data_IF_110684884418
#
_entry.id   IF_110684884418
#
_cell.length_a   1.000
_cell.length_b   1.000
_cell.length_c   1.000
_cell.angle_alpha   90.00
_cell.angle_beta   90.00
_cell.angle_gamma   90.00
#
_symmetry.space_group_name_H-M   'P 1'
#
loop_
_entity.id
_entity.type
_entity.pdbx_description
1 polymer ?
#
# COMPACT_ATOMS: atom_id res chain seq x y z
N UNK A 1 5.11 4.36 -27.00
CA UNK A 1 6.48 5.24 -27.54
C UNK A 1 6.09 6.64 -26.90
N UNK A 2 4.84 7.16 -26.94
CA UNK A 2 5.13 8.92 -26.24
C UNK A 2 5.35 8.81 -24.76
N UNK A 3 5.23 8.00 -23.84
CA UNK A 3 5.67 7.84 -22.73
C UNK A 3 7.63 8.21 -22.69
N UNK A 4 8.15 7.07 -23.68
CA UNK A 4 9.27 6.99 -23.51
C UNK A 4 10.55 8.50 -24.26
N UNK A 5 9.41 8.59 -25.91
CA UNK A 5 9.94 10.08 -25.68
C UNK A 5 10.62 11.48 -24.56
N UNK A 6 8.68 11.26 -24.30
CA UNK A 6 8.58 12.59 -22.97
C UNK A 6 9.62 12.23 -22.16
N UNK A 7 9.96 10.86 -21.53
CA UNK A 7 10.57 10.47 -20.41
C UNK A 7 12.28 11.07 -20.67
N UNK A 8 12.81 10.79 -21.74
CA UNK A 8 13.73 10.93 -22.13
C UNK A 8 14.41 12.10 -22.40
N UNK A 9 13.37 13.29 -23.07
CA UNK A 9 13.11 14.61 -23.01
C UNK A 9 13.22 15.27 -21.63
N UNK A 10 12.88 14.85 -20.44
CA UNK A 10 12.88 15.38 -19.03
C UNK A 10 14.21 14.36 -18.66
N UNK A 11 14.71 13.35 -19.09
CA UNK A 11 16.52 12.84 -18.65
C UNK A 11 15.74 11.67 -17.72
N UNK A 12 14.87 11.33 -17.84
CA UNK A 12 14.64 9.87 -17.93
C UNK A 12 15.05 8.31 -18.55
N UNK A 13 15.54 7.56 -18.06
CA UNK A 13 16.02 6.46 -18.53
C UNK A 13 14.96 5.57 -19.19
N UNK A 14 15.13 4.90 -20.24
CA UNK A 14 14.00 4.31 -21.36
C UNK A 14 13.85 2.67 -20.16
N UNK A 15 14.73 2.50 -19.70
CA UNK A 15 14.65 0.88 -18.95
C UNK A 15 13.44 1.41 -17.36
N UNK A 16 13.16 2.84 -17.30
CA UNK A 16 12.39 2.82 -16.17
C UNK A 16 10.91 3.18 -16.60
N UNK A 17 10.60 2.71 -17.84
CA UNK A 17 9.15 2.47 -18.61
C UNK A 17 9.13 1.07 -18.62
N UNK A 18 7.99 0.56 -18.59
CA UNK A 18 7.49 -0.61 -18.44
C UNK A 18 5.94 -0.30 -19.24
N UNK A 19 5.96 -0.84 -20.28
CA UNK A 19 4.87 -0.35 -21.33
C UNK A 19 4.02 -2.18 -21.34
N UNK A 20 2.73 -2.17 -20.92
CA UNK A 20 1.86 -3.67 -21.41
C UNK A 20 0.73 -3.43 -22.26
N UNK A 21 0.52 -4.27 -22.93
CA UNK A 21 -1.09 -4.23 -23.64
C UNK A 21 -1.67 -5.28 -23.38
N UNK A 22 -2.85 -4.54 -22.83
CA UNK A 22 -4.00 -5.10 -22.46
C UNK A 22 -5.03 -5.40 -23.15
N UNK A 23 -5.74 -6.59 -23.11
CA UNK A 23 -6.75 -6.81 -23.80
C UNK A 23 -7.80 -7.42 -22.69
N UNK A 24 -9.11 -7.10 -22.83
CA UNK A 24 -9.88 -7.33 -22.27
C UNK A 24 -11.37 -7.04 -22.68
N UNK A 25 -12.50 -6.94 -22.29
CA UNK A 25 -14.18 -7.09 -22.86
C UNK A 25 -14.38 -5.80 -23.44
N UNK A 26 -13.48 -4.63 -23.18
CA UNK A 26 -13.19 -3.24 -23.79
C UNK A 26 -12.73 -3.17 -24.93
N UNK A 27 -11.79 -4.01 -25.48
CA UNK A 27 -10.91 -3.76 -26.75
C UNK A 27 -9.22 -3.85 -25.80
N UNK A 28 -8.10 -3.49 -26.65
CA UNK A 28 -7.05 -3.38 -26.05
C UNK A 28 -6.26 -2.07 -25.78
N UNK A 29 -5.58 -1.92 -24.55
CA UNK A 29 -5.33 -0.81 -24.38
C UNK A 29 -3.94 -0.49 -23.69
N UNK A 30 -3.26 0.09 -22.88
CA UNK A 30 -1.91 0.41 -22.45
C UNK A 30 -1.65 0.75 -21.13
N UNK A 31 -0.88 0.09 -20.35
CA UNK A 31 -0.70 0.58 -19.31
C UNK A 31 0.74 0.47 -18.62
N UNK A 32 0.97 2.00 -18.71
CA UNK A 32 2.27 2.36 -18.52
C UNK A 32 2.96 2.37 -16.99
N UNK A 33 3.62 1.83 -16.60
CA UNK A 33 4.56 2.08 -15.38
C UNK A 33 6.03 2.73 -15.59
N UNK A 34 5.76 4.09 -14.92
CA UNK A 34 6.91 4.44 -14.84
C UNK A 34 7.84 5.02 -13.36
N UNK A 35 9.09 4.59 -13.56
CA UNK A 35 9.62 4.24 -11.69
C UNK A 35 10.56 5.70 -11.93
N UNK A 36 10.34 6.54 -10.97
CA UNK A 36 10.92 7.89 -11.19
C UNK A 36 12.07 7.15 -9.68
N UNK A 37 13.76 8.21 -10.09
CA UNK A 37 14.51 8.22 -9.40
C UNK A 37 14.06 9.08 -7.95
N UNK A 38 14.65 9.01 -6.82
CA UNK A 38 14.34 9.93 -5.90
C UNK A 38 14.89 11.61 -6.44
N UNK A 39 13.65 12.22 -5.75
CA UNK A 39 13.57 13.60 -5.85
C UNK A 39 13.85 14.04 -8.00
N UNK A 40 12.97 13.35 -8.88
CA UNK A 40 12.81 13.09 -9.99
C UNK A 40 11.44 14.28 -9.88
N UNK A 41 11.06 15.18 -10.64
CA UNK A 41 10.08 15.95 -10.72
C UNK A 41 8.85 15.14 -11.22
N UNK A 42 7.29 13.98 -10.52
CA UNK A 42 7.17 14.04 -11.20
C UNK A 42 5.38 14.81 -11.82
N UNK A 43 5.65 16.24 -11.33
CA UNK A 43 4.61 16.79 -11.44
C UNK A 43 4.59 16.69 -12.65
N UNK A 44 6.10 17.65 -13.39
CA UNK A 44 6.37 18.29 -14.12
C UNK A 44 6.47 16.53 -15.23
N UNK A 45 6.23 15.96 -14.82
CA UNK A 45 6.70 14.59 -15.92
C UNK A 45 5.25 14.47 -16.77
N UNK A 46 4.33 14.42 -15.63
CA UNK A 46 2.67 14.52 -15.93
C UNK A 46 2.57 15.34 -16.69
N UNK A 47 2.87 16.86 -16.21
CA UNK A 47 2.11 17.85 -17.26
C UNK A 47 2.83 17.98 -19.13
N UNK A 48 4.13 17.17 -18.85
CA UNK A 48 4.70 16.55 -20.34
C UNK A 48 4.40 16.09 -21.03
N UNK A 49 3.72 14.82 -20.54
CA UNK A 49 2.49 14.08 -20.64
C UNK A 49 1.47 14.14 -20.93
N UNK A 50 0.37 15.18 -20.81
CA UNK A 50 -0.22 15.95 -20.74
C UNK A 50 -0.22 16.75 -22.14
N UNK A 51 0.78 17.49 -22.64
CA UNK A 51 0.49 18.32 -22.89
C UNK A 51 1.17 17.52 -24.60
N UNK A 52 2.08 16.49 -24.85
CA UNK A 52 2.39 15.50 -25.89
C UNK A 52 1.23 14.78 -26.25
N UNK A 53 0.24 14.41 -25.45
CA UNK A 53 -1.32 13.75 -25.84
C UNK A 53 -1.42 14.48 -26.38
N UNK A 54 -2.22 15.79 -25.96
CA UNK A 54 -2.78 16.63 -27.02
C UNK A 54 -1.97 17.37 -28.30
N UNK A 55 -0.68 17.21 -28.59
CA UNK A 55 -0.11 17.72 -29.23
C UNK A 55 -0.56 16.56 -30.22
N UNK A 56 -1.04 15.28 -29.67
CA UNK A 56 -1.33 14.57 -30.92
C UNK A 56 -2.59 13.93 -31.30
N UNK A 57 -3.52 14.83 -30.75
CA UNK A 57 -4.95 15.26 -30.48
C UNK A 57 -5.53 14.19 -30.00
N UNK A 58 -5.20 13.70 -29.21
CA UNK A 58 -5.29 13.15 -27.58
C UNK A 58 -5.34 13.58 -26.51
N UNK A 59 -6.06 13.08 -25.05
CA UNK A 59 -6.30 13.61 -23.99
C UNK A 59 -5.67 12.49 -23.13
N UNK A 60 -4.90 12.96 -22.09
CA UNK A 60 -4.71 12.78 -20.51
C UNK A 60 -5.44 13.58 -19.29
N UNK A 61 -6.00 12.27 -18.32
CA UNK A 61 -6.89 13.21 -17.16
C UNK A 61 -6.33 12.71 -16.15
N UNK A 62 -6.06 13.06 -15.05
CA UNK A 62 -5.48 12.70 -14.20
C UNK A 62 -6.27 11.85 -13.49
N UNK A 63 -5.68 10.92 -13.04
CA UNK A 63 -6.66 9.50 -12.31
C UNK A 63 -6.39 10.03 -10.81
N UNK A 64 -7.37 10.27 -9.63
CA UNK A 64 -7.06 9.62 -7.85
C UNK A 64 -6.44 8.47 -7.74
N UNK A 65 -5.55 9.18 -7.74
CA UNK A 65 -4.41 8.26 -6.66
C UNK A 65 -4.53 8.04 -5.11
N UNK A 66 -4.84 6.73 -4.97
CA UNK A 66 -5.80 6.49 -3.62
C UNK A 66 -4.84 7.32 -2.40
N UNK A 67 -5.69 7.93 -1.11
CA UNK A 67 -4.60 9.48 -0.38
C UNK A 67 -3.70 8.75 0.56
N UNK A 68 -4.44 7.03 0.91
CA UNK A 68 -3.64 6.33 1.63
C UNK A 68 -2.45 5.41 1.12
N UNK A 69 -2.30 5.60 -0.24
CA UNK A 69 -1.10 4.92 -1.04
C UNK A 69 -0.46 5.81 -1.40
N UNK A 70 0.64 6.34 -0.46
CA UNK A 70 1.69 7.13 -0.97
C UNK A 70 2.72 6.48 -1.62
N UNK A 71 2.55 5.39 -2.65
CA UNK A 71 3.33 4.83 -3.55
C UNK A 71 3.08 5.38 -4.74
N UNK A 72 2.05 5.81 -5.48
CA UNK A 72 2.16 6.82 -6.37
C UNK A 72 2.71 8.27 -6.44
N UNK A 73 3.07 8.61 -7.37
CA UNK A 73 3.91 9.76 -7.70
C UNK A 73 3.04 10.46 -8.50
N UNK A 74 1.79 9.92 -8.77
CA UNK A 74 0.67 10.58 -9.62
C UNK A 74 0.25 9.48 -10.70
N UNK A 75 -0.72 9.53 -11.61
CA UNK A 75 -1.40 8.86 -12.47
C UNK A 75 -1.92 9.50 -13.73
N UNK A 76 -2.17 9.21 -14.58
CA UNK A 76 -3.11 9.68 -15.97
C UNK A 76 -3.61 8.82 -16.67
N UNK A 77 -4.93 8.90 -17.00
CA UNK A 77 -5.67 8.28 -17.62
C UNK A 77 -6.08 8.44 -19.23
N UNK A 78 -6.16 7.99 -20.37
CA UNK A 78 -7.20 8.54 -21.59
C UNK A 78 -6.86 8.00 -22.77
N UNK A 79 -6.93 8.99 -24.15
CA UNK A 79 -6.38 8.33 -25.15
C UNK A 79 -5.00 9.05 -25.99
N UNK A 80 -4.57 8.17 -26.65
CA UNK A 80 -3.18 8.66 -27.39
C UNK A 80 -3.14 8.36 -29.07
N UNK A 81 -3.33 8.98 -30.14
CA UNK A 81 -3.16 8.00 -31.17
C UNK A 81 -4.18 7.05 -31.49
N UNK A 82 -5.31 7.96 -31.09
CA UNK A 82 -6.20 7.03 -30.64
C UNK A 82 -6.63 5.51 -29.94
N UNK A 83 -5.55 5.14 -29.16
CA UNK A 83 -5.58 4.42 -28.22
C UNK A 83 -5.45 4.75 -26.88
N UNK A 84 -6.39 3.68 -25.99
CA UNK A 84 -6.35 4.16 -24.21
C UNK A 84 -4.93 3.59 -24.06
N UNK A 85 -4.80 4.87 -22.95
CA UNK A 85 -3.55 4.32 -21.82
C UNK A 85 -3.74 5.33 -20.82
N UNK A 86 -3.06 4.49 -20.01
CA UNK A 86 -3.00 4.81 -18.25
C UNK A 86 -1.71 4.83 -18.24
N UNK A 87 -0.81 5.96 -17.25
CA UNK A 87 0.41 5.96 -17.53
C UNK A 87 0.42 6.29 -15.58
N UNK A 88 0.97 5.47 -14.94
CA UNK A 88 1.30 5.54 -13.23
C UNK A 88 2.89 5.65 -13.03
N UNK A 89 2.77 6.68 -12.54
CA UNK A 89 4.38 7.20 -12.22
C UNK A 89 4.55 6.63 -10.58
N UNK A 90 5.32 5.92 -10.60
CA UNK A 90 5.75 4.99 -9.34
C UNK A 90 7.19 5.79 -8.59
N UNK A 91 7.82 5.70 -7.34
CA UNK A 91 8.86 5.74 -6.96
C UNK A 91 9.73 4.71 -7.59
N UNK A 92 11.31 5.13 -7.79
CA UNK A 92 12.37 4.07 -7.72
C UNK A 92 12.69 3.54 -6.64
N UNK A 93 12.03 1.97 -6.22
CA UNK A 93 12.21 1.18 -5.42
C UNK A 93 13.55 0.97 -5.62
N UNK A 94 14.53 0.50 -4.55
CA UNK A 94 15.51 -0.56 -5.62
C UNK A 94 15.01 -1.81 -5.51
N UNK A 95 14.96 -2.25 -6.89
CA UNK A 95 14.45 -3.55 -7.14
C UNK A 95 15.64 -4.39 -6.09
N UNK A 96 14.76 -4.83 -5.19
CA UNK A 96 15.31 -5.59 -4.72
C UNK A 96 14.96 -7.30 -5.20
N UNK A 97 16.11 -7.64 -6.38
CA UNK A 97 15.68 -9.06 -6.64
C UNK A 97 15.82 -9.47 -5.34
N UNK A 98 14.26 -10.67 -5.42
CA UNK A 98 13.97 -11.47 -4.51
C UNK A 98 15.19 -11.81 -3.90
N UNK A 99 15.40 -11.85 -2.49
CA UNK A 99 16.59 -11.90 -2.21
C UNK A 99 16.13 -13.44 -2.06
N UNK A 100 17.02 -14.47 -2.90
CA UNK A 100 16.83 -15.96 -2.68
C UNK A 100 16.40 -16.18 -1.23
N UNK A 101 15.66 -16.19 -0.94
CA UNK A 101 15.78 -16.62 0.99
C UNK A 101 15.46 -18.01 0.91
N UNK A 102 16.79 -18.82 1.02
CA UNK A 102 17.37 -19.98 1.39
C UNK A 102 16.21 -20.64 2.33
N UNK A 103 15.36 -20.86 2.46
CA UNK A 103 13.73 -21.41 2.84
C UNK A 103 13.24 -21.77 2.34
N UNK A 104 13.81 -23.17 1.80
CA UNK A 104 13.33 -24.52 1.08
C UNK A 104 13.57 -25.43 2.18
N UNK A 105 12.54 -25.16 2.97
CA UNK A 105 12.03 -25.88 4.41
C UNK A 105 10.05 -26.43 4.60
N UNK A 106 10.30 -27.26 4.04
CA UNK A 106 8.88 -27.38 4.14
C UNK A 106 7.71 -27.72 3.24
N UNK A 107 7.07 -28.32 2.25
CA UNK A 107 6.55 -28.89 1.08
C UNK A 107 5.29 -28.35 1.67
N UNK A 108 5.07 -27.11 2.05
CA UNK A 108 4.01 -26.03 2.41
C UNK A 108 3.54 -24.95 1.18
N UNK A 109 2.29 -25.00 0.89
CA UNK A 109 1.71 -23.65 -0.14
C UNK A 109 1.96 -22.55 0.31
N UNK A 110 2.71 -21.38 -0.52
CA UNK A 110 3.01 -19.84 -0.48
C UNK A 110 1.53 -19.41 0.45
N UNK A 111 2.19 -18.58 1.29
CA UNK A 111 1.47 -17.90 1.70
C UNK A 111 0.93 -16.36 1.90
N UNK A 112 0.06 -16.39 2.00
CA UNK A 112 -0.28 -14.74 1.32
C UNK A 112 -1.19 -14.24 2.34
N UNK A 113 -0.51 -13.29 3.04
CA UNK A 113 -1.00 -11.85 4.31
C UNK A 113 -1.94 -10.95 3.04
N UNK A 114 -3.15 -10.23 3.50
CA UNK A 114 -3.93 -9.32 2.95
C UNK A 114 -4.55 -8.82 3.87
N UNK A 115 -4.19 -7.11 3.92
CA UNK A 115 -4.19 -5.99 4.99
C UNK A 115 -5.34 -5.19 3.77
N UNK A 116 -6.33 -4.61 4.42
CA UNK A 116 -7.60 -3.50 4.26
C UNK A 116 -7.14 -2.58 4.96
N UNK A 117 -6.50 -1.38 4.40
CA UNK A 117 -6.68 -0.16 5.39
C UNK A 117 -7.63 0.78 5.46
N UNK A 118 -7.73 1.98 5.80
CA UNK A 118 -8.35 3.46 6.33
C UNK A 118 -9.72 2.50 6.59
N UNK A 119 -10.12 1.62 7.41
CA UNK A 119 -11.13 1.50 7.67
C UNK A 119 -11.60 2.83 8.84
N UNK A 120 -12.81 2.40 9.37
CA UNK A 120 -13.19 3.43 10.69
C UNK A 120 -14.41 4.75 9.87
N UNK A 121 -14.31 4.89 8.37
CA UNK A 121 -14.74 6.27 8.34
C UNK A 121 -16.63 5.70 8.00
N UNK A 122 -17.15 4.49 8.06
CA UNK A 122 -18.60 4.32 8.21
C UNK A 122 -18.39 3.04 8.90
N UNK A 123 -19.98 3.26 9.55
CA UNK A 123 -19.94 1.34 9.87
C UNK A 123 -20.25 0.68 9.21
N UNK A 124 -20.36 0.74 7.38
CA UNK A 124 -21.16 0.06 6.62
C UNK A 124 -19.43 -0.91 5.95
N UNK A 125 -17.96 0.12 6.76
CA UNK A 125 -17.17 -1.02 6.12
C UNK A 125 -17.59 -2.71 7.06
N UNK A 126 -17.72 -2.97 7.91
CA UNK A 126 -17.83 -4.26 8.33
C UNK A 126 -19.02 -4.57 7.67
N UNK A 127 -19.78 -4.55 6.68
CA UNK A 127 -20.47 -5.41 5.94
C UNK A 127 -20.19 -5.36 4.47
N UNK A 128 -19.45 -4.03 4.17
CA UNK A 128 -18.35 -4.54 2.76
C UNK A 128 -17.07 -5.41 2.81
N UNK A 129 -16.97 -5.78 4.24
CA UNK A 129 -15.85 -7.04 4.21
C UNK A 129 -16.33 -8.12 4.45
N UNK A 130 -17.73 -8.44 4.44
CA UNK A 130 -18.25 -9.81 5.39
C UNK A 130 -18.08 -11.01 4.42
N UNK A 131 -18.09 -10.93 2.77
CA UNK A 131 -18.31 -11.42 2.16
C UNK A 131 -16.60 -12.09 2.06
N UNK A 132 -15.80 -11.66 2.34
CA UNK A 132 -14.24 -12.09 2.66
C UNK A 132 -13.90 -12.58 3.43
N UNK A 133 -12.65 -13.76 3.34
CA UNK A 133 -12.73 -14.13 3.83
C UNK A 133 -11.95 -14.31 5.42
N UNK A 134 -12.25 -14.56 6.15
CA UNK A 134 -11.99 -14.00 8.16
C UNK A 134 -9.98 -13.98 8.00
N UNK A 135 -9.62 -14.34 7.29
CA UNK A 135 -8.19 -14.35 7.19
C UNK A 135 -7.24 -12.93 6.49
N UNK A 136 -8.27 -12.21 5.66
CA UNK A 136 -8.07 -10.55 5.35
C UNK A 136 -8.03 -10.07 6.48
N UNK A 137 -6.94 -9.11 7.01
CA UNK A 137 -6.66 -8.39 8.39
C UNK A 137 -7.43 -6.55 7.83
N UNK A 138 -7.68 -6.24 8.54
CA UNK A 138 -8.40 -4.68 8.38
C UNK A 138 -7.31 -3.59 9.51
N UNK A 139 -6.69 -3.37 8.96
CA UNK A 139 -6.33 -1.87 9.69
C UNK A 139 -7.36 -0.50 9.72
N UNK A 140 -7.95 -0.35 11.04
CA UNK A 140 -8.76 0.59 11.61
C UNK A 140 -7.62 2.15 11.51
N UNK A 141 -8.26 3.35 11.16
CA UNK A 141 -8.12 4.73 11.29
C UNK A 141 -8.48 4.92 12.63
N UNK A 142 -7.63 5.63 14.10
CA UNK A 142 -7.90 5.68 15.05
C UNK A 142 -8.58 7.06 15.69
N UNK A 143 -8.73 7.57 14.58
CA UNK A 143 -9.07 8.85 14.22
C UNK A 143 -10.46 9.63 13.50
N UNK A 144 -10.60 8.00 13.01
CA UNK A 144 -12.23 7.68 12.26
C UNK A 144 -13.35 8.45 13.26
N UNK A 145 -14.23 8.42 12.66
CA UNK A 145 -15.82 8.62 13.42
C UNK A 145 -16.20 7.20 14.48
N UNK A 146 -16.13 6.27 13.41
CA UNK A 146 -16.72 5.00 13.79
C UNK A 146 -15.51 3.69 14.23
N UNK A 147 -14.28 4.09 13.81
CA UNK A 147 -12.93 3.61 14.71
C UNK A 147 -13.37 2.35 15.30
N UNK A 148 -13.67 2.57 16.91
CA UNK A 148 -14.33 1.94 17.82
C UNK A 148 -15.16 0.76 17.15
N UNK A 149 -15.87 1.31 16.66
CA UNK A 149 -17.46 0.44 16.58
C UNK A 149 -16.92 -0.49 15.10
N UNK A 150 -16.62 0.23 14.39
CA UNK A 150 -15.76 -0.78 13.14
C UNK A 150 -14.94 -2.29 13.43
N UNK A 151 -13.88 -1.60 14.63
CA UNK A 151 -12.93 -2.89 15.50
C UNK A 151 -13.70 -3.92 15.70
N UNK A 152 -14.45 -3.73 16.49
CA UNK A 152 -15.50 -4.06 17.47
C UNK A 152 -16.43 -5.20 16.23
N UNK A 153 -16.40 -4.34 14.84
CA UNK A 153 -17.39 -5.43 14.01
C UNK A 153 -16.27 -6.50 13.39
N UNK A 154 -14.87 -5.69 12.94
CA UNK A 154 -14.24 -7.09 12.31
C UNK A 154 -13.93 -8.46 13.75
N UNK A 155 -13.30 -7.86 14.83
CA UNK A 155 -13.15 -8.44 15.70
C UNK A 155 -14.13 -9.47 15.66
N UNK A 156 -15.59 -9.27 15.64
CA UNK A 156 -16.66 -10.31 15.48
C UNK A 156 -17.22 -11.64 14.70
N UNK A 157 -16.19 -10.89 13.45
CA UNK A 157 -16.49 -11.31 12.76
C UNK A 157 -14.51 -12.92 12.25
N UNK A 158 -13.86 -12.27 13.47
CA UNK A 158 -12.82 -13.37 13.72
C UNK A 158 -11.33 -12.85 12.83
N UNK A 159 -11.50 -11.27 12.51
CA UNK A 159 -10.55 -10.86 11.59
C UNK A 159 -9.42 -10.14 12.25
N UNK A 160 -8.07 -10.53 12.50
CA UNK A 160 -7.19 -9.41 12.83
C UNK A 160 -7.51 -8.49 12.65
N UNK A 161 -7.20 -7.63 13.77
CA UNK A 161 -7.54 -5.95 13.23
C UNK A 161 -5.98 -5.24 14.16
N UNK A 162 -5.93 -4.16 12.71
CA UNK A 162 -4.19 -3.21 13.16
C UNK A 162 -4.65 -1.88 13.89
N UNK A 163 -4.09 -1.54 14.07
CA UNK A 163 -4.18 0.30 14.78
C UNK A 163 -3.57 0.99 12.88
N UNK A 164 -4.26 1.11 12.48
CA UNK A 164 -3.79 1.83 11.47
C UNK A 164 -2.79 3.28 11.95
N UNK A 165 -1.95 3.68 12.34
CA UNK A 165 -1.37 4.76 12.99
C UNK A 165 -0.63 5.70 12.29
N UNK A 166 -1.75 7.13 12.25
CA UNK A 166 -1.31 8.16 11.51
C UNK A 166 0.45 8.79 11.67
N UNK A 167 0.93 8.50 10.52
CA UNK A 167 2.49 9.33 10.21
C UNK A 167 2.38 10.63 9.37
N UNK A 168 3.24 11.18 9.58
CA UNK A 168 3.95 12.36 9.05
C UNK A 168 4.05 12.33 7.87
N UNK A 169 3.59 12.51 6.21
CA UNK A 169 4.10 11.99 4.94
C UNK A 169 5.12 13.00 4.94
N UNK A 170 5.71 13.12 4.00
CA UNK A 170 6.64 14.32 3.00
C UNK A 170 5.34 15.10 2.30
N UNK A 171 5.65 16.31 1.60
CA UNK A 171 4.85 16.98 1.25
C UNK A 171 3.46 16.13 0.27
N UNK A 172 2.43 16.46 1.23
CA UNK A 172 1.28 15.99 -0.12
C UNK A 172 0.16 16.75 -0.82
N UNK A 173 0.65 17.60 -1.62
CA UNK A 173 -0.82 18.25 -1.68
C UNK A 173 -1.28 19.06 -0.64
N UNK A 174 -0.91 19.34 0.67
CA UNK A 174 -2.53 20.06 1.46
C UNK A 174 -2.97 18.63 2.33
N UNK A 175 -2.63 17.53 2.13
CA UNK A 175 -3.49 16.31 2.77
C UNK A 175 -2.50 15.76 3.92
N UNK A 176 -3.21 15.95 5.11
CA UNK A 176 -2.60 16.15 6.61
C UNK A 176 -3.09 14.14 6.89
N UNK A 177 -1.99 13.79 7.29
CA UNK A 177 -2.15 12.26 7.97
C UNK A 177 -3.65 12.27 9.31
N UNK A 178 -4.10 13.20 9.33
CA UNK A 178 -5.10 13.67 10.40
C UNK A 178 -4.91 13.36 12.07
N UNK A 179 -5.97 13.75 12.40
CA UNK A 179 -5.22 14.26 14.32
C UNK A 179 -4.53 13.18 15.24
N UNK A 180 -4.01 13.02 15.79
CA UNK A 180 -2.95 12.37 16.65
C UNK A 180 -1.98 11.83 15.91
N UNK A 181 -1.67 12.09 14.50
CA UNK A 181 -0.71 11.79 13.79
C UNK A 181 0.90 11.99 14.40
N UNK A 182 1.84 10.58 14.08
CA UNK A 182 3.05 10.79 14.77
C UNK A 182 3.68 11.97 13.67
N UNK A 183 4.23 12.81 14.46
CA UNK A 183 4.66 13.85 13.58
C UNK A 183 6.31 13.73 14.15
N UNK A 184 6.95 14.00 12.62
CA UNK A 184 8.96 14.28 12.99
C UNK A 184 9.23 15.36 13.89
N UNK A 185 10.03 15.22 15.00
CA UNK A 185 10.23 16.19 16.22
C UNK A 185 9.59 16.20 17.48
N UNK A 186 8.20 15.59 17.35
CA UNK A 186 7.98 14.83 18.45
C UNK A 186 8.63 14.43 19.42
N UNK A 187 8.33 14.96 20.96
CA UNK A 187 8.78 14.29 22.19
C UNK A 187 8.63 12.86 22.18
N UNK A 188 9.06 11.85 23.04
CA UNK A 188 9.11 10.60 23.13
C UNK A 188 8.06 10.43 23.87
N UNK A 189 7.65 11.08 25.08
CA UNK A 189 6.16 11.12 25.42
C UNK A 189 4.71 11.29 25.04
N UNK A 190 5.54 12.51 23.68
CA UNK A 190 4.31 12.92 23.23
C UNK A 190 3.81 11.26 22.09
N UNK A 191 5.14 11.76 21.61
CA UNK A 191 4.58 9.79 20.71
C UNK A 191 3.49 8.45 21.12
N UNK A 192 4.06 8.21 23.20
CA UNK A 192 3.85 7.34 23.58
C UNK A 192 2.65 7.77 24.31
N UNK A 193 2.06 8.75 24.33
CA UNK A 193 0.89 9.55 24.42
C UNK A 193 -0.07 9.57 23.17
N UNK A 194 0.16 9.39 22.10
CA UNK A 194 -0.74 9.21 21.15
C UNK A 194 -0.74 8.05 20.32
N UNK A 195 0.23 6.79 20.84
CA UNK A 195 0.31 5.78 20.47
C UNK A 195 -0.80 4.78 21.45
N UNK A 196 -0.81 5.30 23.28
CA UNK A 196 -1.56 4.75 23.72
C UNK A 196 -2.93 5.02 23.51
N UNK A 197 -3.41 6.47 22.77
CA UNK A 197 -4.98 7.01 22.48
C UNK A 197 -5.03 6.22 20.73
N UNK A 198 -4.44 5.96 20.53
CA UNK A 198 -4.53 5.14 19.08
C UNK A 198 -4.95 4.16 19.47
N UNK A 199 -4.36 3.13 20.11
CA UNK A 199 -4.49 1.39 21.04
C UNK A 199 -5.42 1.44 21.46
N UNK A 200 -6.72 2.89 22.27
CA UNK A 200 -7.65 2.87 22.90
C UNK A 200 -9.12 3.47 21.85
N UNK A 201 -8.93 3.95 20.91
CA UNK A 201 -9.79 3.84 19.95
C UNK A 201 -9.91 2.32 18.81
N UNK A 202 -8.62 1.71 19.02
CA UNK A 202 -8.87 0.44 18.23
C UNK A 202 -8.73 -0.57 19.05
N UNK A 203 -9.71 -0.74 19.94
CA UNK A 203 -9.66 -2.20 20.72
C UNK A 203 -9.59 -3.25 20.01
N UNK A 204 -8.76 -4.71 20.93
CA UNK A 204 -8.42 -5.58 20.10
C UNK A 204 -7.56 -5.81 19.21
N UNK A 205 -7.05 -4.73 18.57
CA UNK A 205 -5.86 -4.81 17.99
C UNK A 205 -4.33 -5.49 17.94
N UNK A 206 -3.88 -6.57 17.12
CA UNK A 206 -3.01 -7.38 17.18
C UNK A 206 -1.84 -6.89 16.66
N UNK A 207 -1.94 -5.58 16.09
CA UNK A 207 -0.63 -5.48 15.32
C UNK A 207 -1.19 -3.60 15.05
N UNK A 208 0.00 -2.84 14.21
CA UNK A 208 0.23 -1.58 14.03
C UNK A 208 0.95 -1.42 12.39
N UNK A 209 -0.42 -0.62 11.77
CA UNK A 209 0.63 -0.52 10.95
C UNK A 209 1.04 0.99 10.47
N UNK A 210 1.53 1.38 9.70
CA UNK A 210 1.68 3.22 9.20
C UNK A 210 0.87 3.34 8.08
N UNK A 211 -0.09 4.51 8.55
CA UNK A 211 -1.22 5.71 7.36
C UNK A 211 -0.01 7.05 7.02
N UNK A 212 0.36 6.53 5.56
CA UNK A 212 1.26 7.82 5.29
C UNK A 212 2.31 7.59 5.67
N UNK A 213 2.77 8.32 6.10
CA UNK A 213 4.33 8.48 6.87
C UNK A 213 5.74 8.36 5.90
N UNK A 214 5.50 8.82 4.82
CA UNK A 214 6.44 8.79 3.92
C UNK A 214 7.81 9.50 4.28
N UNK A 215 7.51 10.50 5.66
CA UNK A 215 8.78 11.36 5.97
C UNK A 215 8.62 10.69 7.78
N UNK A 216 7.70 10.01 8.30
CA UNK A 216 7.75 9.60 10.15
C UNK A 216 8.61 8.47 10.02
N UNK A 217 8.53 7.86 8.70
CA UNK A 217 9.03 6.28 8.94
C UNK A 217 10.63 6.49 8.24
N UNK A 218 10.86 7.68 7.55
CA UNK A 218 12.33 7.57 6.99
C UNK A 218 13.24 8.20 8.18
N UNK A 219 12.86 8.54 9.33
CA UNK A 219 13.09 9.90 10.66
C UNK A 219 13.30 8.92 11.92
N UNK A 220 15.07 8.53 11.82
CA UNK A 220 15.05 7.44 12.75
C UNK A 220 15.00 7.57 14.24
N UNK A 221 14.70 8.86 14.42
CA UNK A 221 14.15 9.18 16.39
C UNK A 221 12.82 9.18 16.14
N UNK A 222 12.10 9.45 14.97
CA UNK A 222 10.75 9.16 15.37
C UNK A 222 10.43 7.81 15.31
N UNK A 223 11.20 6.99 15.18
CA UNK A 223 10.59 5.61 14.54
C UNK A 223 11.45 4.47 15.68
N UNK A 224 12.26 4.93 16.54
CA UNK A 224 12.63 4.44 17.66
C UNK A 224 11.71 4.85 18.82
N UNK A 225 11.38 6.06 18.62
CA UNK A 225 10.28 6.75 19.73
C UNK A 225 8.81 5.97 19.67
N UNK A 226 8.43 5.70 18.26
CA UNK A 226 7.36 4.72 18.00
C UNK A 226 7.67 3.41 18.88
N UNK A 227 8.72 2.79 18.56
CA UNK A 227 8.73 1.14 18.50
C UNK A 227 9.19 1.26 20.18
N UNK A 228 9.61 1.94 20.76
CA UNK A 228 9.72 2.16 22.12
C UNK A 228 8.00 2.55 22.72
N UNK A 229 7.26 2.98 22.08
CA UNK A 229 6.10 3.30 22.80
C UNK A 229 5.18 1.99 22.42
N UNK A 230 5.52 1.08 21.77
CA UNK A 230 4.90 -0.49 21.08
C UNK A 230 5.29 -1.66 21.86
N UNK A 231 6.74 -1.12 22.39
CA UNK A 231 7.66 -2.25 23.23
C UNK A 231 6.46 -2.87 25.08
N UNK A 232 6.42 -3.77 24.65
CA UNK A 232 5.56 -4.82 25.63
C UNK A 232 4.75 -4.49 25.90
N UNK A 233 3.71 -4.08 24.28
CA UNK A 233 1.67 -4.15 24.42
C UNK A 233 1.40 -5.59 23.89
N UNK A 234 2.26 -5.87 23.70
CA UNK A 234 2.19 -7.53 22.63
C UNK A 234 1.62 -7.11 21.00
N UNK A 235 2.27 -6.39 20.47
CA UNK A 235 1.48 -6.01 19.09
C UNK A 235 2.98 -5.99 18.30
N UNK A 236 2.28 -6.32 16.94
CA UNK A 236 3.73 -6.40 15.92
C UNK A 236 3.01 -5.11 14.81
N UNK A 237 4.43 -4.99 14.15
CA UNK A 237 4.28 -3.91 13.61
C UNK A 237 4.48 -4.29 11.84
N UNK A 238 3.79 -3.51 11.33
CA UNK A 238 3.71 -3.64 9.49
C UNK A 238 4.12 -2.65 9.12
N UNK A 239 4.95 -2.44 8.40
CA UNK A 239 5.82 -1.71 7.50
C UNK A 239 5.09 -1.21 6.14
N UNK A 240 4.17 -0.61 6.15
CA UNK A 240 3.36 -0.74 5.00
C UNK A 240 4.12 0.28 3.80
N UNK A 241 5.19 0.39 3.95
CA UNK A 241 6.67 1.13 2.91
C UNK A 241 6.12 1.96 2.27
N UNK A 242 5.45 2.97 2.62
CA UNK A 242 4.96 4.17 1.87
C UNK A 242 5.95 5.21 1.26
N UNK A 243 7.35 4.67 1.72
CA UNK A 243 8.87 5.34 0.91
C UNK A 243 9.57 4.09 0.73
N UNK A 244 10.76 4.05 0.11
CA UNK A 244 11.51 3.19 -0.24
C UNK A 244 12.77 3.53 0.98
N UNK A 245 13.28 4.44 1.28
CA UNK A 245 13.89 5.13 2.66
C UNK A 245 13.55 4.40 4.01
N UNK A 246 11.93 3.45 4.00
CA UNK A 246 11.75 3.60 5.58
C UNK A 246 12.32 2.40 6.12
N UNK A 247 13.02 3.11 7.53
CA UNK A 247 13.60 2.56 8.69
C UNK A 247 12.58 1.79 9.58
N UNK A 248 11.17 1.79 9.69
CA UNK A 248 10.67 1.06 10.34
C UNK A 248 10.81 -0.19 10.61
N UNK A 249 10.77 -1.10 9.46
CA UNK A 249 11.25 -2.69 9.82
C UNK A 249 12.49 -2.49 10.25
N UNK A 250 13.64 -2.01 10.23
CA UNK A 250 14.48 -2.27 10.90
C UNK A 250 14.69 -1.89 12.66
N UNK A 251 14.01 -1.05 13.16
CA UNK A 251 13.56 -0.08 13.98
C UNK A 251 12.40 -1.16 14.67
N UNK A 252 11.45 -1.70 14.04
CA UNK A 252 10.74 -2.68 15.20
C UNK A 252 11.47 -4.10 15.34
N UNK A 253 12.41 -4.57 14.57
CA UNK A 253 13.71 -5.56 14.85
C UNK A 253 14.42 -5.39 15.60
N UNK A 254 15.12 -4.07 15.87
CA UNK A 254 15.99 -3.51 16.71
C UNK A 254 15.38 -3.98 18.24
N UNK A 255 14.27 -3.37 18.42
CA UNK A 255 13.24 -2.92 19.49
C UNK A 255 12.83 -4.29 19.61
N UNK A 256 12.82 -5.66 19.33
CA UNK A 256 12.55 -6.64 19.21
C UNK A 256 10.78 -7.28 19.22
N UNK A 257 10.66 -5.95 18.20
CA UNK A 257 8.82 -5.82 18.17
C UNK A 257 8.91 -7.04 16.52
N UNK A 258 7.85 -8.30 17.22
CA UNK A 258 7.80 -8.78 15.63
C UNK A 258 7.35 -8.03 14.72
N UNK A 259 7.98 -8.18 13.24
CA UNK A 259 7.46 -7.21 12.35
C UNK A 259 7.70 -8.07 11.08
N UNK A 260 6.94 -7.39 10.37
CA UNK A 260 6.63 -7.53 8.34
C UNK A 260 6.44 -6.15 7.46
N UNK A 261 6.83 -6.58 6.65
CA UNK A 261 6.67 -5.32 5.40
C UNK A 261 5.73 -5.46 4.40
N UNK A 262 5.28 -4.58 4.12
CA UNK A 262 4.69 -5.03 2.81
C UNK A 262 5.55 -5.38 1.47
N UNK A 263 4.95 -6.37 0.37
CA UNK A 263 5.75 -6.60 -0.79
C UNK A 263 4.36 -5.78 -1.72
N UNK A 264 3.36 -6.20 -2.14
CA UNK A 264 2.59 -5.01 -3.21
C UNK A 264 1.64 -4.36 -2.60
N UNK A 265 1.38 -3.27 -2.83
CA UNK A 265 0.09 -2.57 -3.12
C UNK A 265 -1.15 -3.07 -3.79
N UNK A 266 -2.09 -3.12 -3.64
CA UNK A 266 -3.19 -4.05 -4.39
C UNK A 266 -3.77 -2.63 -5.17
N UNK A 267 -3.84 -1.38 -4.93
CA UNK A 267 -4.78 -0.24 -5.31
C UNK A 267 -4.37 0.89 -5.63
N UNK A 268 -3.13 1.12 -5.67
CA UNK A 268 -1.99 2.50 -6.42
C UNK A 268 -3.11 2.94 -7.38
N UNK A 269 -3.62 2.50 -7.79
CA UNK A 269 -4.95 2.98 -8.88
C UNK A 269 -5.73 1.97 -8.54
N UNK A 270 -7.21 2.47 -8.08
CA UNK A 270 -8.51 1.92 -7.99
C UNK A 270 -9.30 1.27 -8.93
N UNK A 271 -8.49 0.94 -9.99
CA UNK A 271 -9.46 0.31 -10.99
C UNK A 271 -9.43 -1.41 -10.80
N UNK A 272 -10.33 -2.36 -11.48
CA UNK A 272 -10.44 -3.50 -10.97
C UNK A 272 -9.25 -3.89 -11.59
N UNK A 273 -8.79 -3.72 -12.82
CA UNK A 273 -7.81 -4.36 -13.85
C UNK A 273 -6.17 -4.22 -13.64
N UNK A 274 -5.85 -2.50 -12.14
CA UNK A 274 -4.92 -2.24 -11.78
C UNK A 274 -5.02 -3.50 -10.51
N UNK A 275 -6.13 -3.83 -9.61
CA UNK A 275 -5.88 -4.45 -8.80
C UNK A 275 -5.89 -6.22 -8.74
N UNK A 276 -6.28 -6.63 -10.13
CA UNK A 276 -6.10 -8.01 -10.41
C UNK A 276 -4.86 -8.01 -10.83
N UNK A 277 -4.03 -7.05 -11.45
CA UNK A 277 -2.39 -7.85 -11.64
C UNK A 277 -1.91 -7.60 -10.38
N UNK A 278 -1.66 -6.57 -9.43
CA UNK A 278 -1.27 -6.46 -8.27
C UNK A 278 -1.57 -7.43 -6.94
N UNK A 279 -3.12 -8.31 -6.77
CA UNK A 279 -3.51 -9.57 -6.81
C UNK A 279 -2.10 -10.83 -7.14
N UNK A 280 -2.46 -11.38 -8.40
CA UNK A 280 -1.34 -11.72 -9.37
C UNK A 280 0.04 -11.39 -9.20
N UNK A 281 0.64 -10.33 -8.85
CA UNK A 281 1.96 -10.38 -8.50
C UNK A 281 1.98 -10.83 -7.08
N UNK A 282 1.25 -10.41 -6.01
CA UNK A 282 1.38 -10.54 -4.55
C UNK A 282 1.14 -12.24 -4.75
N UNK A 283 0.70 -12.87 -5.39
CA UNK A 283 0.44 -14.65 -5.15
C UNK A 283 2.09 -15.16 -5.97
N UNK A 284 2.66 -14.58 -7.33
CA UNK A 284 3.92 -14.96 -7.95
C UNK A 284 4.62 -14.33 -6.55
N UNK A 285 4.77 -13.56 -5.72
CA UNK A 285 6.12 -13.44 -5.35
C UNK A 285 5.77 -14.01 -3.67
N UNK A 286 4.70 -14.49 -3.59
CA UNK A 286 4.42 -15.55 -2.78
C UNK A 286 4.95 -17.19 -2.75
N UNK A 287 4.85 -17.11 -4.12
CA UNK A 287 5.37 -18.28 -4.88
C UNK A 287 6.84 -18.49 -4.62
N UNK A 288 7.16 -17.56 -5.24
CA UNK A 288 8.86 -16.96 -5.43
C UNK A 288 9.27 -17.21 -3.85
N UNK A 289 8.94 -16.55 -2.93
CA UNK A 289 9.62 -16.47 -1.30
C UNK A 289 9.21 -17.28 -0.58
N UNK A 290 7.74 -17.73 -0.56
CA UNK A 290 7.63 -18.84 0.41
C UNK A 290 6.20 -18.13 1.02
N UNK A 291 6.33 -16.69 1.06
CA UNK A 291 5.10 -15.68 1.78
C UNK A 291 5.08 -14.59 1.00
N UNK A 292 4.35 -13.97 0.28
CA UNK A 292 4.08 -12.28 0.66
C UNK A 292 2.99 -11.47 1.38
N UNK A 293 3.32 -10.65 1.89
CA UNK A 293 2.43 -9.26 2.21
C UNK A 293 1.62 -8.51 1.45
N UNK A 294 0.67 -8.24 0.61
CA UNK A 294 -0.16 -7.36 -0.25
C UNK A 294 -1.15 -6.25 1.30
N UNK A 295 -0.85 -4.86 0.55
CA UNK A 295 -2.06 -3.67 1.23
C UNK A 295 -2.90 -3.46 0.21
N UNK A 296 -3.92 -3.26 0.64
CA UNK A 296 -5.01 -2.60 -0.10
C UNK A 296 -6.03 -1.13 0.67
N UNK A 297 -7.15 -1.05 0.30
CA UNK A 297 -7.32 -0.18 1.19
C UNK A 297 -9.13 -0.64 1.10
N UNK A 298 -9.95 -0.08 2.34
CA UNK A 298 -11.19 -0.56 2.18
C UNK A 298 -11.61 0.31 1.42
N UNK A 299 -12.00 -0.16 -0.37
CA UNK A 299 -12.31 0.56 -1.21
C UNK A 299 -13.94 -0.80 -1.90
N UNK A 300 -14.65 0.07 -2.45
CA UNK A 300 -15.50 -1.04 -3.37
C UNK A 300 -14.81 -1.62 -4.27
N UNK A 301 -14.11 -1.07 -5.45
CA UNK A 301 -13.56 -1.74 -6.08
C UNK A 301 -12.25 -2.71 -5.83
N UNK A 302 -11.82 -2.80 -5.15
CA UNK A 302 -10.63 -3.57 -3.75
C UNK A 302 -11.45 -4.63 -3.79
N UNK A 303 -13.01 -4.41 -3.11
CA UNK A 303 -12.96 -5.64 -2.31
C UNK A 303 -13.52 -6.30 -3.29
N UNK A 304 -14.53 -5.52 -4.54
CA UNK A 304 -15.40 -6.09 -5.30
C UNK A 304 -14.21 -7.33 -6.52
N UNK A 305 -13.04 -7.42 -6.36
CA UNK A 305 -12.23 -7.91 -6.75
C UNK A 305 -11.53 -8.80 -6.06
N UNK A 306 -11.32 -8.75 -4.70
CA UNK A 306 -10.68 -9.66 -3.90
C UNK A 306 -11.89 -10.63 -3.75
N UNK A 307 -13.28 -10.23 -3.80
CA UNK A 307 -13.99 -11.23 -3.70
C UNK A 307 -14.34 -12.11 -4.85
N UNK A 308 -14.18 -11.35 -5.39
CA UNK A 308 -14.21 -12.80 -7.31
C UNK A 308 -13.02 -13.45 -7.31
N UNK A 309 -11.70 -12.93 -6.81
CA UNK A 309 -10.57 -13.66 -6.71
C UNK A 309 -9.86 -14.93 -6.17
N UNK A 310 -10.87 -14.30 -4.90
CA UNK A 310 -9.85 -15.10 -4.03
C UNK A 310 -9.88 -16.35 -3.98
N UNK A 311 -11.58 -16.94 -4.13
CA UNK A 311 -11.86 -18.24 -4.89
C UNK A 311 -10.50 -18.76 -5.67
N UNK A 312 -10.27 -18.30 -6.30
CA UNK A 312 -8.84 -18.61 -7.32
C UNK A 312 -7.73 -18.86 -6.35
N UNK A 313 -7.22 -17.87 -6.07
CA UNK A 313 -6.21 -17.93 -5.17
C UNK A 313 -5.77 -18.94 -4.18
N UNK A 314 -7.24 -19.41 -3.32
CA UNK A 314 -7.23 -20.24 -2.09
C UNK A 314 -6.96 -21.40 -2.50
N UNK A 315 -7.05 -21.86 -3.83
CA UNK A 315 -7.04 -23.13 -4.79
C UNK A 315 -5.34 -23.71 -4.81
N UNK A 316 -4.22 -22.49 -4.58
CA UNK A 316 -2.74 -23.25 -4.09
C UNK A 316 -1.63 -21.90 -3.55
N UNK A 317 -2.77 -21.19 -2.89
CA UNK A 317 -2.22 -20.25 -1.84
C UNK A 317 -2.96 -20.12 -0.75
N UNK A 318 -2.27 -20.23 0.38
CA UNK A 318 -2.75 -19.70 1.81
C UNK A 318 -3.00 -18.83 2.08
N UNK A 319 -4.12 -18.30 2.11
CA UNK A 319 -4.47 -16.73 2.44
C UNK A 319 -4.37 -16.65 4.36
N UNK A 320 -3.38 -15.56 5.16
CA UNK A 320 -3.28 -16.06 6.36
C UNK A 320 -3.29 -14.85 6.97
N UNK A 321 -3.31 -14.33 8.29
CA UNK A 321 -3.35 -13.69 9.01
C UNK A 321 -1.75 -13.02 8.81
N UNK A 322 -1.70 -11.41 8.83
CA UNK A 322 -0.35 -10.96 8.86
C UNK A 322 0.44 -11.75 10.52
N UNK A 323 -0.14 -12.06 11.32
CA UNK A 323 0.32 -12.17 12.79
C UNK A 323 1.42 -13.75 11.91
N UNK A 324 0.86 -14.19 11.37
CA UNK A 324 1.68 -16.21 10.71
C UNK A 324 2.45 -15.45 9.79
N UNK A 325 3.39 -14.10 9.07
CA UNK A 325 3.87 -13.97 8.61
C UNK A 325 5.27 -12.82 9.15
N UNK A 326 5.08 -12.39 10.18
CA UNK A 326 5.82 -11.70 11.25
C UNK A 326 7.67 -12.36 11.52
N UNK A 327 8.15 -11.57 12.07
CA UNK A 327 9.29 -12.26 12.78
C UNK A 327 10.44 -11.62 13.60
#
# INVERSE_FOLDING_TARGET
>A
MLVRQVGARVGLEESRVHAEEIVDGGGAWWDVRVHLPSGFDAHRLLLELQAAAHNQGGRLDPLPVTEGGGYALGAVSGTVGGQHVRVVLLPDEPRRRPARRKTADAAGRPRLAIVLDDAGHSPADVELLSELPPQVAVAVLPNAAFAHHVAQGFLRQGREVLIHLPMEPRANGGVGPGEGAILVGLSEEEVRRRVEAARAAVPGAVGVNNHMGSRATGDEPTMIAVMAALAGQGLYFLDSRTTATSLALGAARRAGIPAVQRDVFLDVVADEPAVRRALGEAVELARANGSAVAIGHVHPTTVAVLREELARVLHDTDVVPPSQLVR
#
